data_IF_655883758867
#
_entry.id   IF_655883758867
#
_cell.length_a   1.000
_cell.length_b   1.000
_cell.length_c   1.000
_cell.angle_alpha   90.00
_cell.angle_beta   90.00
_cell.angle_gamma   90.00
#
_symmetry.space_group_name_H-M   'P 1'
#
loop_
_entity.id
_entity.type
_entity.pdbx_description
1 polymer ?
#
# COMPACT_ATOMS: atom_id res chain seq x y z
N UNK A 1 18.49 5.77 9.95
CA UNK A 1 17.92 6.19 8.73
C UNK A 1 16.30 6.07 8.67
N UNK A 2 15.77 7.40 8.11
CA UNK A 2 14.69 7.81 8.37
C UNK A 2 13.94 6.27 7.44
N UNK A 3 13.06 5.78 8.35
CA UNK A 3 12.10 4.74 7.94
C UNK A 3 11.20 5.93 7.11
N UNK A 4 11.22 5.90 5.73
CA UNK A 4 10.14 5.93 4.84
C UNK A 4 9.05 5.26 4.81
N UNK A 5 7.79 5.76 4.83
CA UNK A 5 7.01 4.58 4.85
C UNK A 5 6.83 4.04 3.35
N UNK A 6 6.14 2.98 3.10
CA UNK A 6 5.67 2.81 1.92
C UNK A 6 3.95 2.92 1.69
N UNK A 7 3.35 2.04 1.73
CA UNK A 7 1.79 2.77 1.43
C UNK A 7 1.07 3.22 2.49
N UNK A 8 1.20 2.64 3.87
CA UNK A 8 0.88 2.60 5.08
C UNK A 8 0.93 4.03 5.95
N UNK A 9 0.91 4.48 6.52
CA UNK A 9 1.06 5.01 7.64
C UNK A 9 1.26 4.10 9.15
N UNK A 10 1.77 4.75 10.10
CA UNK A 10 1.73 3.62 11.39
C UNK A 10 0.10 3.62 11.91
N UNK A 11 0.01 5.01 11.97
CA UNK A 11 -1.43 5.53 12.34
C UNK A 11 -2.80 4.65 11.35
N UNK A 12 -2.73 4.61 10.02
CA UNK A 12 -3.39 3.69 9.35
C UNK A 12 -3.43 2.33 9.48
N UNK A 13 -1.94 1.78 9.69
CA UNK A 13 -1.93 0.42 10.47
C UNK A 13 -2.97 0.02 11.37
N UNK A 14 -2.93 0.71 12.85
CA UNK A 14 -3.69 1.22 13.49
C UNK A 14 -4.82 0.71 13.90
N UNK A 15 -5.30 2.17 12.58
CA UNK A 15 -6.96 2.22 12.18
C UNK A 15 -7.32 0.92 11.68
N UNK A 16 -6.48 0.35 10.52
CA UNK A 16 -7.27 -1.05 10.36
C UNK A 16 -7.20 -2.09 10.97
N UNK A 17 -6.13 -2.28 12.33
CA UNK A 17 -6.47 -3.18 13.03
C UNK A 17 -7.12 -3.44 14.04
N UNK A 18 -7.98 -1.81 14.45
CA UNK A 18 -8.77 -2.18 15.39
C UNK A 18 -10.18 -2.35 14.54
N UNK A 19 -11.18 -3.39 15.68
CA UNK A 19 -12.09 -3.47 15.55
C UNK A 19 -13.56 -1.75 15.53
N UNK A 20 -12.60 -1.12 15.61
CA UNK A 20 -13.95 0.33 15.91
C UNK A 20 -14.39 0.68 14.40
N UNK A 21 -15.30 0.59 14.23
CA UNK A 21 -16.21 1.10 12.80
C UNK A 21 -16.49 2.74 12.95
N UNK A 22 -15.36 3.28 13.51
CA UNK A 22 -15.33 4.77 13.95
C UNK A 22 -15.37 5.58 12.27
N UNK A 23 -15.46 7.18 12.06
CA UNK A 23 -15.45 7.62 11.02
C UNK A 23 -14.21 8.00 10.69
N UNK A 24 -13.07 7.89 11.95
CA UNK A 24 -11.65 7.78 11.31
C UNK A 24 -11.15 6.54 10.38
N UNK A 25 -11.70 5.18 10.77
CA UNK A 25 -11.27 3.77 10.10
C UNK A 25 -12.19 4.25 8.48
N UNK A 26 -13.21 4.72 8.69
CA UNK A 26 -13.68 4.85 7.05
C UNK A 26 -12.79 5.50 5.84
N UNK A 27 -12.40 6.62 6.61
CA UNK A 27 -11.67 7.80 6.25
C UNK A 27 -10.03 7.27 5.93
N UNK A 28 -9.51 6.25 6.89
CA UNK A 28 -8.44 5.84 6.34
C UNK A 28 -8.55 4.33 5.02
N UNK A 29 -9.41 3.86 5.15
CA UNK A 29 -9.72 3.13 4.05
C UNK A 29 -9.85 3.52 2.68
N UNK A 30 -10.68 4.46 2.71
CA UNK A 30 -11.00 5.35 1.72
C UNK A 30 -9.54 5.95 1.36
N UNK A 31 -8.78 6.88 1.95
CA UNK A 31 -7.49 7.39 1.53
C UNK A 31 -6.33 6.05 1.05
N UNK A 32 -7.04 4.69 1.94
CA UNK A 32 -6.04 3.62 1.01
C UNK A 32 -5.94 3.08 -0.47
N UNK A 33 -7.78 3.36 -0.53
CA UNK A 33 -8.12 2.78 -1.35
C UNK A 33 -7.81 3.49 -2.49
N UNK A 34 -7.72 5.10 -2.42
CA UNK A 34 -7.29 5.70 -3.61
C UNK A 34 -5.72 5.96 -3.98
N UNK A 35 -5.14 5.43 -2.71
CA UNK A 35 -3.51 5.44 -3.21
C UNK A 35 -3.06 4.21 -3.84
N UNK A 36 -3.83 3.20 -3.28
CA UNK A 36 -3.83 1.93 -4.51
C UNK A 36 -4.44 2.09 -5.60
N UNK A 37 -5.25 2.65 -6.27
CA UNK A 37 -5.69 2.93 -7.89
C UNK A 37 -4.97 3.69 -8.54
N UNK A 38 -4.67 4.79 -7.59
CA UNK A 38 -4.03 6.02 -8.28
C UNK A 38 -2.73 6.39 -8.04
N UNK A 39 -2.05 5.82 -7.51
CA UNK A 39 -0.73 6.36 -6.75
C UNK A 39 0.12 4.76 -7.29
N UNK A 40 -0.29 3.56 -6.58
CA UNK A 40 0.20 2.74 -6.56
C UNK A 40 0.16 1.55 -8.35
N UNK A 41 -0.73 2.40 -8.20
CA UNK A 41 -0.81 1.93 -10.19
C UNK A 41 -0.17 2.60 -11.19
N UNK A 42 -0.01 3.81 -10.60
CA UNK A 42 0.87 4.54 -11.51
C UNK A 42 2.61 3.67 -11.24
N UNK A 43 3.20 4.12 -9.88
CA UNK A 43 4.26 3.09 -9.84
C UNK A 43 4.66 1.76 -10.35
N UNK A 44 3.16 1.32 -10.34
CA UNK A 44 3.41 -0.70 -10.74
C UNK A 44 3.64 0.13 -12.46
N UNK A 45 3.02 0.65 -13.27
CA UNK A 45 2.94 0.79 -14.35
C UNK A 45 4.61 1.22 -14.66
N UNK A 46 5.13 2.61 -14.27
CA UNK A 46 6.74 2.77 -14.27
C UNK A 46 7.60 1.92 -13.89
N UNK A 47 7.33 1.00 -12.82
CA UNK A 47 7.97 0.05 -12.65
C UNK A 47 8.41 -0.82 -13.80
N UNK A 48 7.10 -1.90 -13.99
CA UNK A 48 6.83 -2.30 -15.21
C UNK A 48 7.55 -2.14 -16.46
N UNK A 49 7.46 -0.58 -16.92
CA UNK A 49 8.15 -0.53 -17.97
C UNK A 49 9.77 0.26 -17.89
N UNK A 50 10.00 0.35 -16.94
CA UNK A 50 11.31 0.64 -16.60
C UNK A 50 12.20 -0.06 -16.04
N UNK A 51 12.13 -0.83 -14.67
CA UNK A 51 12.60 -1.71 -13.73
C UNK A 51 11.76 -2.82 -13.35
N UNK A 52 12.23 -3.75 -14.72
CA UNK A 52 10.96 -5.09 -14.62
C UNK A 52 11.46 -6.05 -13.64
N UNK A 53 12.92 -6.15 -12.71
CA UNK A 53 12.74 -6.68 -11.84
C UNK A 53 12.66 -6.11 -10.57
N UNK A 54 12.65 -5.16 -10.09
CA UNK A 54 12.05 -4.42 -9.49
C UNK A 54 10.08 -4.79 -8.98
N UNK A 55 9.87 -4.61 -10.27
CA UNK A 55 7.89 -4.96 -10.27
C UNK A 55 7.86 -6.52 -9.87
N UNK A 56 8.95 -7.43 -10.32
CA UNK A 56 8.94 -8.84 -10.19
C UNK A 56 9.08 -8.73 -8.64
N UNK A 57 9.83 -8.34 -8.05
CA UNK A 57 10.14 -8.10 -6.26
C UNK A 57 8.68 -7.72 -5.58
N UNK A 58 8.27 -6.26 -6.24
CA UNK A 58 7.10 -6.50 -5.73
C UNK A 58 5.76 -6.99 -5.70
N UNK A 59 5.57 -8.02 -7.13
CA UNK A 59 4.77 -8.78 -7.07
C UNK A 59 4.79 -9.71 -6.62
N UNK A 60 6.35 -10.69 -6.14
CA UNK A 60 6.62 -11.31 -5.28
C UNK A 60 5.63 -11.19 -4.07
N UNK A 61 6.26 -9.91 -3.44
CA UNK A 61 5.76 -9.31 -1.97
C UNK A 61 3.89 -9.60 -2.03
N UNK A 62 3.52 -8.93 -2.59
CA UNK A 62 1.97 -8.76 -3.05
C UNK A 62 1.49 -10.04 -3.24
N UNK A 63 1.53 -11.39 -4.21
CA UNK A 63 1.08 -12.02 -4.74
C UNK A 63 2.20 -13.28 -4.10
N UNK A 64 2.73 -13.28 -3.57
CA UNK A 64 3.17 -14.85 -2.47
C UNK A 64 3.48 -14.21 -1.15
N UNK A 65 2.97 -13.64 -0.68
CA UNK A 65 3.19 -13.01 1.01
C UNK A 65 2.56 -13.39 1.96
N UNK A 66 1.86 -14.98 1.68
CA UNK A 66 0.90 -15.46 2.93
C UNK A 66 1.16 -16.83 2.55
N UNK A 67 2.03 -17.45 2.79
CA UNK A 67 2.09 -18.56 3.48
C UNK A 67 2.17 -18.80 5.10
#
# INVERSE_FOLDING_TARGET
>A
MARTRALLTETEREHLRSKNTGPNQYQAVSRIRNRIHEELQTDVEVLRKHHPDLHAELEQVVCNGQE
#
